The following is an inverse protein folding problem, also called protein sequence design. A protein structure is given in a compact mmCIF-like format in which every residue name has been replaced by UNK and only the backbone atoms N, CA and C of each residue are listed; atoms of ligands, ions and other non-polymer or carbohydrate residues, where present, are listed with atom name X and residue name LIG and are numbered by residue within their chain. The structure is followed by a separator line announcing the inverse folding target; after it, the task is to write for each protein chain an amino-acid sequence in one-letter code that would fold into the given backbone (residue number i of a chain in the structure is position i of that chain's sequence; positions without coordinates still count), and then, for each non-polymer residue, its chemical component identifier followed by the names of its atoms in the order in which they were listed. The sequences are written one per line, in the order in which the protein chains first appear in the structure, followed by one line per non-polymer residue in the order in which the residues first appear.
data_IF_455726599714
#
_entry.id   IF_455726599714
#
_cell.length_a   1.000
_cell.length_b   1.000
_cell.length_c   1.000
_cell.angle_alpha   90.00
_cell.angle_beta   90.00
_cell.angle_gamma   90.00
#
_symmetry.space_group_name_H-M   'P 1'
#
loop_
_entity.id
_entity.type
_entity.pdbx_description
1 polymer ?
#
# COMPACT_ATOMS: atom_id res chain seq x y z
N UNK A 1 -24.60 41.52 -10.63
CA UNK A 1 -25.52 40.53 -10.94
C UNK A 1 -24.58 38.99 -9.99
N UNK A 2 -25.37 38.28 -9.47
CA UNK A 2 -25.21 37.53 -8.44
C UNK A 2 -24.92 36.67 -8.80
N UNK A 3 -24.30 35.68 -9.46
CA UNK A 3 -24.39 34.38 -9.87
C UNK A 3 -24.71 33.26 -9.20
N UNK A 4 -25.57 33.11 -9.45
CA UNK A 4 -26.83 31.87 -8.56
C UNK A 4 -25.86 30.42 -8.95
N UNK A 5 -24.61 30.10 -8.04
CA UNK A 5 -23.87 28.65 -7.58
C UNK A 5 -24.86 27.89 -7.94
N UNK A 6 -25.55 26.87 -8.86
CA UNK A 6 -26.42 25.70 -8.35
C UNK A 6 -25.62 24.56 -8.27
N UNK A 7 -25.80 24.66 -6.59
CA UNK A 7 -25.80 23.43 -5.92
C UNK A 7 -25.46 21.56 -6.88
N UNK A 8 -24.84 21.07 -7.39
CA UNK A 8 -24.47 19.58 -8.24
C UNK A 8 -25.39 19.11 -7.62
N UNK A 9 -26.44 18.67 -8.46
CA UNK A 9 -27.57 17.57 -8.17
C UNK A 9 -27.34 16.02 -7.79
N UNK A 10 -27.77 15.28 -7.24
CA UNK A 10 -27.59 13.95 -6.85
C UNK A 10 -26.93 13.10 -8.18
N UNK A 11 -27.31 13.28 -9.41
CA UNK A 11 -27.29 12.84 -10.61
C UNK A 11 -25.58 13.28 -11.17
N UNK A 12 -25.21 14.69 -10.71
CA UNK A 12 -24.08 15.29 -11.46
C UNK A 12 -23.22 14.79 -10.17
N UNK A 13 -23.06 14.47 -9.03
CA UNK A 13 -22.04 13.95 -7.99
C UNK A 13 -21.71 12.42 -8.55
N UNK A 14 -23.49 11.57 -9.25
CA UNK A 14 -22.96 10.14 -9.32
C UNK A 14 -21.88 10.38 -10.72
N UNK A 15 -22.05 11.05 -11.45
CA UNK A 15 -21.26 11.26 -12.63
C UNK A 15 -19.61 11.50 -12.07
N UNK A 16 -19.46 12.17 -11.51
CA UNK A 16 -18.28 12.68 -10.48
C UNK A 16 -17.84 11.19 -9.93
N UNK A 17 -18.33 10.68 -9.20
CA UNK A 17 -18.09 9.43 -8.58
C UNK A 17 -17.47 8.47 -9.49
N UNK A 18 -18.42 8.22 -10.89
CA UNK A 18 -18.27 7.19 -11.85
C UNK A 18 -17.12 7.46 -12.29
N UNK A 19 -16.96 8.76 -12.81
CA UNK A 19 -15.52 8.92 -12.96
C UNK A 19 -14.19 8.22 -13.15
N UNK A 20 -14.18 8.80 -11.47
CA UNK A 20 -12.84 8.35 -10.72
C UNK A 20 -12.76 6.98 -10.83
N UNK A 21 -13.70 5.59 -11.47
CA UNK A 21 -13.45 4.23 -11.96
C UNK A 21 -12.87 4.15 -13.17
N UNK A 22 -12.45 5.08 -13.84
CA UNK A 22 -12.00 4.95 -15.17
C UNK A 22 -10.05 5.97 -14.93
N UNK A 23 -10.30 6.44 -13.53
CA UNK A 23 -8.95 6.49 -13.51
C UNK A 23 -8.05 6.42 -12.52
N UNK A 24 -6.67 6.50 -13.12
CA UNK A 24 -5.54 5.72 -11.96
C UNK A 24 -5.24 6.49 -11.22
N UNK A 25 -4.99 5.92 -10.06
CA UNK A 25 -4.94 6.80 -8.95
C UNK A 25 -3.68 7.32 -8.52
N UNK A 26 -2.66 6.19 -8.67
CA UNK A 26 -1.40 6.32 -8.93
C UNK A 26 -0.69 6.70 -9.57
N UNK A 27 -1.29 7.68 -10.76
CA UNK A 27 -0.34 8.33 -11.83
C UNK A 27 0.83 9.30 -11.19
N UNK A 28 0.26 10.19 -10.12
CA UNK A 28 1.32 11.03 -9.81
C UNK A 28 2.47 10.23 -8.62
N UNK A 29 2.21 9.17 -8.33
CA UNK A 29 3.17 8.21 -7.16
C UNK A 29 4.18 8.17 -7.90
N UNK A 30 5.15 8.77 -6.82
CA UNK A 30 6.44 8.69 -7.11
C UNK A 30 7.02 7.44 -5.91
N UNK A 31 8.60 7.19 -6.16
CA UNK A 31 9.11 6.44 -4.89
C UNK A 31 9.70 7.18 -3.68
N UNK A 32 9.86 8.28 -4.07
CA UNK A 32 10.34 9.13 -2.89
C UNK A 32 9.01 9.09 -1.90
N UNK A 33 7.95 9.42 -2.32
CA UNK A 33 6.38 9.35 -1.38
C UNK A 33 6.51 7.92 -0.83
N UNK A 34 7.00 7.08 -1.27
CA UNK A 34 6.97 5.53 -0.63
C UNK A 34 8.07 5.71 0.60
N UNK A 35 8.97 6.38 0.54
CA UNK A 35 10.02 6.01 1.80
C UNK A 35 9.66 7.84 2.71
N UNK A 36 8.52 8.34 2.15
CA UNK A 36 8.26 9.65 2.73
C UNK A 36 7.47 9.14 4.37
N UNK A 37 8.06 9.51 5.90
CA UNK A 37 7.45 9.43 6.91
C UNK A 37 5.96 9.60 6.34
N UNK A 38 4.85 8.61 6.90
CA UNK A 38 3.26 8.93 6.85
C UNK A 38 3.01 9.96 7.75
N UNK A 39 1.66 11.00 7.50
CA UNK A 39 0.95 11.73 8.22
C UNK A 39 0.46 10.47 9.40
N UNK A 40 0.02 11.25 11.02
CA UNK A 40 -0.31 10.90 11.89
C UNK A 40 -1.70 10.13 11.13
N UNK A 41 -2.14 8.44 11.98
CA UNK A 41 -3.04 7.98 11.23
C UNK A 41 -4.43 9.13 12.04
N UNK A 42 -3.96 9.72 12.59
CA UNK A 42 -5.32 10.71 13.64
C UNK A 42 -5.72 11.95 11.92
N UNK A 43 -4.97 12.11 11.38
CA UNK A 43 -5.11 12.68 10.31
C UNK A 43 -5.74 12.05 9.04
N UNK A 44 -4.85 11.16 8.60
CA UNK A 44 -5.50 10.01 7.83
C UNK A 44 -6.94 9.92 7.82
N UNK A 45 -7.45 8.72 9.01
CA UNK A 45 -8.94 9.40 9.70
C UNK A 45 -10.04 10.34 9.46
N UNK A 46 -9.44 11.54 9.40
CA UNK A 46 -9.89 12.79 9.05
C UNK A 46 -11.22 12.91 10.30
N UNK A 47 -11.86 14.22 9.71
CA UNK A 47 -12.81 14.65 10.46
C UNK A 47 -14.03 14.87 8.98
N UNK A 48 -15.21 14.72 9.95
CA UNK A 48 -16.42 15.16 8.37
C UNK A 48 -16.14 16.26 8.01
N UNK A 49 -16.00 17.58 8.82
CA UNK A 49 -15.68 18.69 8.74
C UNK A 49 -14.50 19.10 8.23
N UNK A 50 -13.72 18.80 7.75
CA UNK A 50 -12.92 18.55 6.56
C UNK A 50 -13.03 18.30 5.11
N UNK A 51 -14.23 17.83 4.83
CA UNK A 51 -14.66 16.96 3.56
C UNK A 51 -15.38 18.29 3.21
N UNK A 52 -14.86 18.49 1.55
CA UNK A 52 -15.80 19.05 0.65
C UNK A 52 -15.44 17.89 -0.60
N UNK A 53 -16.93 18.13 -1.30
CA UNK A 53 -17.74 17.55 -2.43
C UNK A 53 -16.48 18.35 -3.62
N UNK A 54 -15.72 17.18 -4.73
CA UNK A 54 -15.22 18.48 -5.98
C UNK A 54 -16.27 19.01 -6.87
N UNK A 55 -15.78 19.75 -7.35
CA UNK A 55 -16.53 20.57 -8.19
C UNK A 55 -16.79 20.19 -9.43
N UNK A 56 -15.82 18.98 -9.82
CA UNK A 56 -15.63 18.82 -11.16
C UNK A 56 -15.33 17.39 -11.61
N UNK A 57 -15.06 16.83 -12.38
CA UNK A 57 -14.77 14.87 -12.59
C UNK A 57 -13.11 15.53 -12.44
N UNK A 58 -12.18 16.48 -13.11
CA UNK A 58 -11.12 16.86 -13.23
C UNK A 58 -10.42 16.85 -11.69
N UNK A 59 -11.23 18.08 -11.03
CA UNK A 59 -10.42 17.96 -9.69
C UNK A 59 -11.31 17.08 -8.73
N UNK A 60 -11.52 16.32 -8.52
CA UNK A 60 -12.24 14.87 -8.25
C UNK A 60 -10.81 14.04 -8.54
N UNK A 61 -10.38 13.53 -9.87
CA UNK A 61 -9.00 13.06 -9.81
C UNK A 61 -8.10 13.44 -9.25
N UNK A 62 -7.75 14.76 -9.37
CA UNK A 62 -6.49 15.62 -8.68
C UNK A 62 -6.63 15.69 -7.42
N UNK A 63 -8.10 15.77 -6.68
CA UNK A 63 -7.61 15.41 -5.10
C UNK A 63 -7.21 13.69 -4.35
N UNK A 64 -8.12 12.25 -5.46
CA UNK A 64 -7.65 11.58 -5.51
C UNK A 64 -5.97 11.19 -5.51
N UNK A 65 -5.54 11.82 -6.62
CA UNK A 65 -4.32 11.18 -6.99
C UNK A 65 -3.23 12.21 -6.04
N UNK A 66 -3.87 13.36 -5.08
CA UNK A 66 -2.80 13.93 -4.63
C UNK A 66 -3.04 13.15 -2.92
N UNK A 67 -3.95 12.80 -2.55
CA UNK A 67 -4.68 12.13 -1.43
C UNK A 67 -4.04 10.52 -1.42
N UNK A 68 -3.89 10.13 -2.64
CA UNK A 68 -2.85 8.73 -2.88
C UNK A 68 -1.81 8.95 -2.65
N UNK A 69 -0.67 10.09 -2.75
CA UNK A 69 0.50 10.40 -2.78
C UNK A 69 0.88 10.55 -1.13
N UNK A 70 0.05 11.20 -0.85
CA UNK A 70 0.09 12.06 1.03
C UNK A 70 0.00 11.23 1.44
N UNK A 71 -1.19 9.99 1.25
CA UNK A 71 -1.14 9.23 2.72
C UNK A 71 -0.71 7.44 2.30
N UNK A 72 0.22 7.23 1.11
CA UNK A 72 0.80 6.26 0.56
C UNK A 72 1.25 4.62 1.50
N UNK A 73 1.98 5.45 2.59
CA UNK A 73 2.36 5.23 3.50
C UNK A 73 0.93 4.49 4.81
N UNK A 74 0.20 5.06 5.04
CA UNK A 74 -1.04 4.57 5.84
C UNK A 74 -1.96 3.62 4.80
N UNK A 75 -1.93 4.22 3.70
CA UNK A 75 -3.13 2.73 3.18
C UNK A 75 -1.93 1.45 2.92
N UNK A 76 -0.60 1.49 2.92
CA UNK A 76 0.18 0.25 2.73
C UNK A 76 -0.10 -0.25 3.93
N UNK A 77 -0.12 0.52 5.58
CA UNK A 77 -0.11 -0.13 6.58
C UNK A 77 -1.43 -0.60 6.72
N UNK A 78 -2.84 0.27 6.37
CA UNK A 78 -3.94 -0.67 6.23
C UNK A 78 -3.95 -1.66 5.66
N UNK A 79 -3.80 -1.72 4.12
CA UNK A 79 -3.79 -3.06 3.87
C UNK A 79 -2.35 -4.09 4.52
N UNK A 80 -1.50 -3.78 5.11
CA UNK A 80 -0.79 -4.80 5.53
C UNK A 80 -1.76 -5.47 6.61
N UNK A 81 -2.61 -4.46 7.73
CA UNK A 81 -2.56 -5.32 8.80
C UNK A 81 -4.07 -6.07 8.79
N UNK A 82 -5.24 -5.28 7.58
CA UNK A 82 -6.00 -5.86 6.93
C UNK A 82 -6.02 -7.45 6.15
N UNK A 83 -4.55 -7.63 5.53
CA UNK A 83 -4.01 -9.03 5.20
C UNK A 83 -3.43 -9.64 6.25
N UNK A 84 -2.78 -9.05 6.84
CA UNK A 84 -2.37 -10.33 8.23
C UNK A 84 -3.81 -10.67 9.22
N UNK A 85 -5.02 -10.08 8.82
CA UNK A 85 -6.18 -10.59 9.81
C UNK A 85 -6.45 -11.34 8.97
N UNK A 86 -6.69 -11.39 7.42
CA UNK A 86 -7.16 -12.01 6.50
C UNK A 86 -6.64 -13.60 6.75
N UNK A 87 -5.24 -13.52 6.85
CA UNK A 87 -4.38 -14.46 6.67
C UNK A 87 -4.54 -15.36 7.98
N UNK A 88 -5.18 -14.85 9.11
CA UNK A 88 -5.13 -15.29 10.46
C UNK A 88 -5.67 -16.69 10.75
N UNK A 89 -6.68 -17.10 10.00
CA UNK A 89 -7.57 -18.35 9.69
C UNK A 89 -6.85 -19.33 8.15
N UNK A 90 -5.98 -18.77 7.98
CA UNK A 90 -5.33 -19.32 6.50
C UNK A 90 -4.43 -19.86 6.88
N UNK A 91 -3.49 -20.67 7.39
CA UNK A 91 -1.81 -20.78 7.98
C UNK A 91 -1.27 -21.16 6.19
N UNK A 92 -2.44 -22.10 5.50
CA UNK A 92 -1.72 -22.73 4.33
C UNK A 92 -0.95 -21.51 3.18
N UNK A 93 -2.12 -20.84 3.32
CA UNK A 93 -1.74 -19.32 2.56
C UNK A 93 -1.02 -18.15 2.66
N UNK A 94 -0.36 -18.26 4.20
CA UNK A 94 0.47 -17.37 4.64
C UNK A 94 2.01 -18.25 3.98
N UNK A 95 1.58 -19.66 4.28
CA UNK A 95 3.17 -20.00 4.25
C UNK A 95 3.58 -20.28 2.46
N UNK A 96 2.43 -20.49 1.79
CA UNK A 96 2.90 -20.43 0.27
C UNK A 96 2.76 -18.93 -0.01
N UNK A 97 2.38 -18.01 0.46
CA UNK A 97 3.14 -16.16 0.30
C UNK A 97 4.55 -16.16 0.86
N UNK A 98 4.44 -16.82 2.02
CA UNK A 98 6.72 -16.82 2.48
C UNK A 98 7.19 -17.63 1.38
N UNK A 99 6.90 -18.97 1.13
CA UNK A 99 7.61 -19.58 -0.22
C UNK A 99 7.70 -18.88 -0.89
N UNK A 100 6.40 -18.18 -1.71
CA UNK A 100 7.14 -17.12 -3.01
C UNK A 100 8.06 -16.03 -2.83
N UNK A 101 8.66 -15.73 -1.53
CA UNK A 101 9.57 -14.89 -1.57
C UNK A 101 10.51 -15.26 -1.82
N UNK A 102 11.30 -14.81 -2.44
CA UNK A 102 12.64 -15.22 -2.71
C UNK A 102 13.94 -15.02 -1.80
N UNK A 103 13.44 -16.22 -0.88
CA UNK A 103 13.52 -16.56 0.24
C UNK A 103 15.22 -16.93 0.36
N UNK A 104 15.86 -17.46 -0.75
CA UNK A 104 16.82 -17.81 -1.06
C UNK A 104 17.67 -16.56 -1.24
N UNK A 105 17.90 -15.58 -2.32
CA UNK A 105 18.10 -14.28 -2.59
C UNK A 105 18.12 -13.47 -1.00
N UNK A 106 16.97 -13.16 -0.06
CA UNK A 106 16.71 -12.27 1.34
C UNK A 106 18.10 -12.69 2.19
N UNK A 107 17.98 -14.30 2.16
CA UNK A 107 18.44 -14.97 3.08
C UNK A 107 19.85 -14.81 3.08
N UNK A 108 20.67 -15.39 1.53
CA UNK A 108 21.86 -15.25 1.58
C UNK A 108 22.51 -13.95 1.31
N UNK A 109 21.86 -12.67 1.69
CA UNK A 109 21.80 -10.82 1.66
C UNK A 109 21.99 -11.07 3.27
N UNK A 110 21.22 -11.51 3.96
CA UNK A 110 21.34 -11.21 5.02
C UNK A 110 23.20 -11.78 5.55
N UNK A 111 22.93 -13.66 5.51
CA UNK A 111 24.27 -14.12 5.51
C UNK A 111 25.56 -13.81 5.35
N UNK A 112 25.21 -12.82 4.40
CA UNK A 112 26.30 -11.87 3.58
C UNK A 112 26.60 -10.98 4.08
N UNK A 113 25.79 -10.37 4.61
CA UNK A 113 25.67 -8.46 4.77
C UNK A 113 25.87 -8.32 6.80
N UNK A 114 25.29 -9.49 7.22
CA UNK A 114 25.39 -9.88 8.79
C UNK A 114 26.45 -10.59 8.89
N UNK A 115 27.52 -11.39 8.35
CA UNK A 115 28.41 -12.09 8.80
C UNK A 115 27.93 -13.32 9.46
N UNK A 116 26.54 -14.19 9.26
CA UNK A 116 26.31 -14.73 10.21
C UNK A 116 26.84 -15.66 9.87
N UNK A 117 27.64 -16.11 8.67
CA UNK A 117 28.32 -17.62 8.66
C UNK A 117 29.41 -17.55 9.45
N UNK A 118 30.05 -16.93 10.33
CA UNK A 118 31.14 -16.60 11.35
C UNK A 118 30.57 -17.20 12.66
N UNK A 119 29.02 -16.42 13.07
CA UNK A 119 28.59 -16.98 14.29
C UNK A 119 27.60 -17.86 14.39
N UNK A 120 26.87 -18.91 13.22
CA UNK A 120 26.66 -19.51 13.56
C UNK A 120 26.57 -21.01 11.76
N UNK A 121 27.43 -21.67 11.96
CA UNK A 121 28.10 -22.97 11.25
C UNK A 121 26.64 -23.88 10.83
N UNK A 122 26.06 -24.11 12.02
CA UNK A 122 24.76 -24.59 11.39
C UNK A 122 23.95 -24.08 10.58
N UNK A 123 23.22 -22.97 10.94
CA UNK A 123 22.57 -22.65 9.66
C UNK A 123 23.29 -22.29 7.95
N UNK A 124 24.41 -22.69 8.09
CA UNK A 124 24.85 -22.82 6.26
C UNK A 124 24.64 -24.21 6.19
N UNK A 125 24.82 -24.84 7.24
CA UNK A 125 24.49 -26.57 6.96
C UNK A 125 23.09 -26.90 6.71
N UNK A 126 21.99 -26.25 7.49
CA UNK A 126 20.85 -26.10 7.19
C UNK A 126 20.29 -25.49 6.09
N UNK A 127 21.19 -24.94 5.38
CA UNK A 127 20.60 -24.22 4.18
C UNK A 127 21.40 -24.61 2.89
N UNK A 128 22.48 -25.08 3.05
CA UNK A 128 22.40 -26.32 1.97
C UNK A 128 21.83 -27.48 2.02
N UNK A 129 21.19 -28.04 3.26
CA UNK A 129 20.15 -28.71 2.83
C UNK A 129 18.77 -28.59 2.43
N UNK A 130 18.16 -27.47 2.79
CA UNK A 130 17.15 -26.53 2.41
C UNK A 130 17.61 -26.56 0.76
N UNK A 131 18.66 -26.23 0.14
CA UNK A 131 19.02 -26.34 -0.98
C UNK A 131 18.82 -27.28 -1.90
N UNK A 132 19.50 -28.31 -1.39
CA UNK A 132 19.59 -29.37 -2.05
C UNK A 132 18.46 -30.47 -2.31
N UNK A 133 17.36 -29.72 -1.43
CA UNK A 133 16.33 -30.49 -1.14
C UNK A 133 14.80 -30.20 -2.13
N UNK A 134 15.83 -29.09 -2.63
CA UNK A 134 14.65 -28.46 -3.76
C UNK A 134 13.69 -28.53 -4.81
N UNK A 135 12.61 -29.06 -4.58
CA UNK A 135 11.83 -28.89 -6.02
C UNK A 135 11.82 -27.34 -6.47
#
# INVERSE_FOLDING_TARGET
MVSSSSSPTVSSRARILLSLLKTNPFRKLETDDLNANPPPFSVFCGGTELYSFPASQSDATERVQENVRHFIGNYISVFVVIFLISLYKQPIAFLTLLASFPVKEYLDHLITKRGLDQAYPFIRRLLFFISKAGW
#
